data_IF_468745486886
#
_entry.id   IF_468745486886
#
_cell.length_a   1.000
_cell.length_b   1.000
_cell.length_c   1.000
_cell.angle_alpha   90.00
_cell.angle_beta   90.00
_cell.angle_gamma   90.00
#
_symmetry.space_group_name_H-M   'P 1'
#
loop_
_entity.id
_entity.type
_entity.pdbx_description
1 polymer ?
#
# COMPACT_ATOMS: atom_id res chain seq x y z
N UNK A 1 20.16 33.49 -15.45
CA UNK A 1 19.00 31.96 -15.24
C UNK A 1 19.64 31.09 -14.71
N UNK A 2 19.19 30.69 -13.75
CA UNK A 2 19.96 29.66 -13.57
C UNK A 2 19.47 28.24 -14.28
N UNK A 3 20.68 27.44 -14.40
CA UNK A 3 20.46 26.18 -15.53
C UNK A 3 19.63 25.20 -14.82
N UNK A 4 18.43 25.58 -14.05
CA UNK A 4 17.94 24.88 -13.33
C UNK A 4 16.31 24.83 -13.87
N UNK A 5 15.92 25.70 -14.64
CA UNK A 5 14.87 25.83 -14.72
C UNK A 5 14.39 26.01 -16.25
N UNK A 6 14.79 24.93 -17.16
CA UNK A 6 14.25 24.06 -18.57
C UNK A 6 12.79 24.64 -18.46
N UNK A 7 12.55 24.91 -19.69
CA UNK A 7 10.62 25.07 -19.37
C UNK A 7 10.06 24.19 -19.83
N UNK A 8 11.18 22.91 -20.72
CA UNK A 8 10.40 21.93 -21.14
C UNK A 8 9.84 21.22 -20.10
N UNK A 9 10.53 21.05 -19.07
CA UNK A 9 10.50 20.34 -17.72
C UNK A 9 10.39 20.91 -16.67
N UNK A 10 9.06 20.04 -16.08
CA UNK A 10 8.26 20.80 -15.12
C UNK A 10 8.86 21.14 -13.62
N UNK A 11 8.35 22.06 -12.48
CA UNK A 11 9.81 22.47 -12.04
C UNK A 11 9.93 20.94 -11.00
N UNK A 12 10.98 20.45 -10.33
CA UNK A 12 10.74 19.35 -9.25
C UNK A 12 10.10 19.57 -8.05
N UNK A 13 8.96 18.72 -7.81
CA UNK A 13 7.81 18.85 -6.40
C UNK A 13 9.00 18.15 -5.54
N UNK A 14 9.39 18.50 -4.72
CA UNK A 14 9.73 17.73 -3.60
C UNK A 14 8.85 18.20 -1.99
N UNK A 15 8.13 17.19 -1.99
CA UNK A 15 6.98 16.89 -0.87
C UNK A 15 7.56 17.53 0.77
N UNK A 16 8.71 17.43 0.93
CA UNK A 16 9.28 17.50 2.50
C UNK A 16 9.68 18.61 2.28
N UNK A 17 9.49 19.49 1.10
CA UNK A 17 9.63 21.36 1.41
C UNK A 17 8.27 21.34 1.55
N UNK A 18 7.21 20.85 1.79
CA UNK A 18 5.92 21.79 2.40
C UNK A 18 5.73 20.84 3.93
N UNK A 19 6.28 19.91 4.29
CA UNK A 19 6.13 19.20 5.37
C UNK A 19 6.94 20.06 6.83
N UNK A 20 6.95 20.99 6.70
CA UNK A 20 7.46 21.60 8.13
C UNK A 20 6.05 21.99 8.90
N UNK A 21 6.39 22.22 10.01
CA UNK A 21 5.57 22.76 11.66
C UNK A 21 5.53 24.36 11.43
N UNK A 22 5.84 24.66 10.53
CA UNK A 22 5.67 26.08 10.51
C UNK A 22 4.13 26.32 9.06
N UNK A 23 3.09 27.21 9.10
CA UNK A 23 2.47 27.98 8.54
C UNK A 23 2.76 28.48 7.05
N UNK A 24 3.16 27.05 6.03
CA UNK A 24 3.34 27.89 4.59
C UNK A 24 2.28 28.87 3.98
N UNK A 25 0.92 28.26 4.29
CA UNK A 25 0.01 29.59 3.64
C UNK A 25 -1.02 29.37 4.87
N UNK A 26 -1.79 30.18 4.60
CA UNK A 26 -2.81 30.43 5.58
C UNK A 26 -4.03 29.21 5.08
N UNK A 27 -4.11 28.60 6.02
CA UNK A 27 -5.68 27.35 5.71
C UNK A 27 -6.60 28.47 4.89
N UNK A 28 -7.81 27.13 3.85
CA UNK A 28 -8.75 28.39 2.86
C UNK A 28 -7.84 29.18 2.50
N UNK A 29 -6.85 29.58 2.33
CA UNK A 29 -6.47 30.39 0.97
C UNK A 29 -6.14 29.53 -0.14
N UNK A 30 -6.22 30.47 -0.96
CA UNK A 30 -5.89 29.39 -2.60
C UNK A 30 -4.31 28.91 -2.59
N UNK A 31 -3.48 29.67 -1.95
CA UNK A 31 -2.14 28.88 -2.01
C UNK A 31 -2.29 28.02 -0.89
N UNK A 32 -2.95 27.49 -0.17
CA UNK A 32 -3.12 26.50 0.69
C UNK A 32 -3.15 25.38 -0.37
N UNK A 33 -4.35 25.90 -0.86
CA UNK A 33 -5.45 24.92 -2.03
C UNK A 33 -4.19 24.12 -3.01
N UNK A 34 -3.56 24.81 -3.31
CA UNK A 34 -2.21 24.69 -4.12
C UNK A 34 -1.63 23.49 -3.88
N UNK A 35 -0.92 24.26 -2.74
CA UNK A 35 -0.25 23.03 -1.85
C UNK A 35 -0.80 21.75 -1.39
N UNK A 36 -1.79 21.62 -1.12
CA UNK A 36 -3.03 20.26 -1.20
C UNK A 36 -2.80 19.52 -2.25
N UNK A 37 -3.50 19.94 -3.25
CA UNK A 37 -3.03 19.74 -4.48
C UNK A 37 -2.13 18.70 -4.95
N UNK A 38 -1.16 19.90 -5.07
CA UNK A 38 0.61 18.88 -5.20
C UNK A 38 0.36 17.64 -4.23
N UNK A 39 0.43 17.72 -3.25
CA UNK A 39 0.46 16.59 -1.99
C UNK A 39 -1.00 16.08 -2.74
N UNK A 40 -1.30 15.46 -3.70
CA UNK A 40 -2.17 14.69 -4.20
C UNK A 40 -3.99 14.67 -3.32
N UNK A 41 -3.87 15.84 -2.86
CA UNK A 41 -5.41 15.68 -2.15
C UNK A 41 -6.30 16.73 -3.11
N UNK A 42 -7.74 16.38 -2.18
CA UNK A 42 -8.83 17.11 -3.59
C UNK A 42 -9.29 18.34 -2.40
N UNK A 43 -9.57 19.57 -3.18
CA UNK A 43 -9.79 20.21 -2.58
C UNK A 43 -10.94 21.14 -3.27
N UNK A 44 -12.40 21.49 -2.51
CA UNK A 44 -13.22 22.11 -2.79
C UNK A 44 -13.20 24.00 -2.52
N UNK A 45 -14.28 24.84 -2.77
CA UNK A 45 -14.72 25.70 -2.54
C UNK A 45 -15.62 25.94 -1.70
N UNK A 46 -15.84 26.52 -0.62
CA UNK A 46 -17.46 26.19 0.49
C UNK A 46 -18.27 26.43 -0.59
N UNK A 47 -18.83 27.45 -1.62
CA UNK A 47 -19.70 27.73 -2.34
C UNK A 47 -19.85 27.15 -3.63
N UNK A 48 -19.12 26.07 -3.96
CA UNK A 48 -19.35 24.71 -4.57
C UNK A 48 -20.46 23.96 -4.22
N UNK A 49 -21.30 24.15 -3.89
CA UNK A 49 -22.76 23.24 -3.25
C UNK A 49 -23.52 22.98 -4.46
N UNK A 50 -23.88 21.87 -4.77
CA UNK A 50 -25.04 21.23 -5.89
C UNK A 50 -26.09 21.60 -5.27
N UNK A 51 -27.30 21.82 -6.60
CA UNK A 51 -28.59 22.26 -6.05
C UNK A 51 -29.48 21.31 -4.97
N UNK A 52 -28.66 19.95 -4.62
CA UNK A 52 -28.70 19.15 -3.21
C UNK A 52 -28.67 19.71 -1.85
N UNK A 53 -27.43 20.91 -2.06
CA UNK A 53 -26.43 21.81 -0.61
C UNK A 53 -25.64 20.34 -0.46
N UNK A 54 -25.09 19.52 -1.43
CA UNK A 54 -23.50 18.83 -1.53
C UNK A 54 -22.40 19.19 -1.57
N UNK A 55 -21.26 18.97 -1.23
CA UNK A 55 -19.97 19.92 -1.78
C UNK A 55 -18.71 18.27 -3.00
N UNK A 56 -20.09 18.20 -4.34
CA UNK A 56 -19.59 17.25 -5.35
C UNK A 56 -18.91 17.37 -6.13
N UNK A 57 -18.40 18.96 -5.88
CA UNK A 57 -17.78 19.64 -6.98
C UNK A 57 -16.12 19.46 -6.14
N UNK A 58 -15.08 19.53 -6.80
CA UNK A 58 -13.60 19.62 -6.63
C UNK A 58 -12.77 19.44 -7.74
N UNK A 59 -11.46 20.11 -7.36
CA UNK A 59 -10.26 20.39 -7.56
C UNK A 59 -9.41 18.71 -7.61
N UNK A 60 -8.75 18.29 -8.38
CA UNK A 60 -7.47 17.58 -8.21
C UNK A 60 -6.64 17.35 -9.71
N UNK A 61 -5.29 17.37 -9.11
CA UNK A 61 -4.15 17.22 -10.05
C UNK A 61 -4.03 16.13 -10.70
N UNK A 62 -3.95 16.10 -12.10
CA UNK A 62 -3.79 15.02 -12.76
C UNK A 62 -2.15 15.41 -13.33
N UNK A 63 -1.50 14.28 -13.26
CA UNK A 63 -0.23 14.04 -12.96
C UNK A 63 0.01 14.17 -14.67
N UNK A 64 1.33 14.20 -14.71
CA UNK A 64 2.13 13.95 -16.16
C UNK A 64 2.33 12.69 -16.58
N UNK A 65 2.05 12.30 -17.73
CA UNK A 65 2.18 10.92 -18.04
C UNK A 65 3.05 10.88 -19.33
N UNK A 66 4.24 10.41 -19.47
CA UNK A 66 5.10 10.32 -20.77
C UNK A 66 5.01 9.27 -21.59
N UNK A 67 5.91 9.73 -22.70
CA UNK A 67 5.73 8.26 -23.89
C UNK A 67 4.13 7.77 -24.18
N UNK A 68 3.07 8.17 -24.56
CA UNK A 68 1.56 7.69 -24.76
C UNK A 68 1.52 7.95 -26.10
N UNK A 69 0.82 6.47 -26.62
CA UNK A 69 0.72 6.55 -28.68
C UNK A 69 -0.98 6.94 -28.45
N UNK A 70 -0.85 7.56 -29.34
CA UNK A 70 -2.36 8.13 -30.13
C UNK A 70 -2.81 6.43 -30.60
N UNK A 71 -3.68 6.21 -29.49
CA UNK A 71 -4.60 4.81 -30.19
C UNK A 71 -5.83 4.59 -31.17
N UNK A 72 -5.56 3.98 -31.88
CA UNK A 72 -6.95 3.83 -33.00
C UNK A 72 -7.95 4.80 -33.06
N UNK A 73 -8.61 4.42 -31.63
CA UNK A 73 -10.10 4.96 -31.57
C UNK A 73 -10.20 6.05 -30.37
N UNK A 74 -8.66 6.61 -30.19
CA UNK A 74 -9.04 7.73 -29.73
C UNK A 74 -9.28 9.17 -30.14
N UNK A 75 -10.03 10.24 -29.33
CA UNK A 75 -10.16 11.59 -29.81
C UNK A 75 -9.26 11.91 -31.24
N UNK A 76 -8.14 12.07 -30.22
CA UNK A 76 -7.01 12.52 -31.27
C UNK A 76 -6.72 11.81 -32.66
N UNK A 77 -7.30 10.69 -32.81
CA UNK A 77 -6.83 9.25 -33.82
C UNK A 77 -7.74 9.60 -34.70
N UNK A 78 -9.40 10.18 -34.20
CA UNK A 78 -11.02 10.51 -34.81
C UNK A 78 -10.59 12.19 -35.43
N UNK A 79 -10.12 12.90 -34.86
CA UNK A 79 -9.49 14.54 -35.16
C UNK A 79 -8.04 14.08 -36.43
N UNK A 80 -7.70 12.99 -36.45
CA UNK A 80 -6.68 13.38 -37.90
C UNK A 80 -5.27 12.68 -37.53
N UNK A 81 -4.76 13.11 -36.03
CA UNK A 81 -3.46 12.52 -35.84
C UNK A 81 -3.13 11.04 -36.13
N UNK A 82 -2.24 11.23 -36.85
CA UNK A 82 -1.55 9.40 -36.85
C UNK A 82 -1.21 8.69 -35.62
N UNK A 83 -2.05 7.36 -36.03
CA UNK A 83 -2.02 6.07 -35.19
C UNK A 83 -0.61 5.68 -34.72
N UNK A 84 -0.21 5.62 -33.08
CA UNK A 84 1.31 5.44 -33.15
C UNK A 84 2.09 6.74 -32.46
N UNK A 85 1.78 8.19 -33.00
CA UNK A 85 1.90 9.01 -32.82
C UNK A 85 2.54 9.40 -30.90
N UNK A 86 3.73 9.76 -30.86
CA UNK A 86 4.32 9.34 -29.41
C UNK A 86 3.73 10.96 -28.86
N UNK A 87 3.01 11.42 -27.29
CA UNK A 87 2.69 12.56 -26.87
C UNK A 87 3.47 12.54 -25.24
N UNK A 88 3.22 13.58 -24.79
CA UNK A 88 3.70 13.44 -23.62
C UNK A 88 1.70 14.00 -23.12
N UNK A 89 1.49 13.96 -22.07
CA UNK A 89 -0.08 14.73 -21.56
C UNK A 89 0.39 15.13 -20.11
N UNK A 90 0.59 16.43 -20.07
CA UNK A 90 0.97 17.08 -19.02
C UNK A 90 0.52 17.62 -17.86
N UNK A 91 1.16 17.86 -16.68
CA UNK A 91 0.11 18.28 -15.43
C UNK A 91 -0.38 19.17 -15.71
N UNK A 92 -2.06 18.86 -15.24
CA UNK A 92 -2.48 20.01 -15.16
C UNK A 92 -4.34 19.79 -13.84
N UNK A 93 -4.66 20.66 -13.39
CA UNK A 93 -6.00 20.43 -12.44
C UNK A 93 -7.28 20.07 -12.64
N UNK A 94 -7.51 19.58 -12.75
CA UNK A 94 -8.92 19.11 -13.18
C UNK A 94 -10.10 19.42 -11.92
N UNK A 95 -10.99 20.02 -12.71
CA UNK A 95 -12.12 19.85 -12.23
C UNK A 95 -13.66 18.76 -12.34
N UNK A 96 -13.55 18.65 -11.43
CA UNK A 96 -15.05 17.20 -10.93
C UNK A 96 -16.39 18.28 -10.76
N UNK A 97 -17.24 18.23 -11.97
CA UNK A 97 -18.37 18.99 -12.19
C UNK A 97 -19.66 18.31 -11.01
N UNK A 98 -20.70 18.96 -10.63
CA UNK A 98 -21.36 18.43 -9.94
C UNK A 98 -22.10 16.76 -10.46
N UNK A 99 -22.11 16.46 -11.77
CA UNK A 99 -22.20 15.54 -12.61
C UNK A 99 -21.57 14.28 -12.44
N UNK A 100 -20.23 14.55 -12.20
CA UNK A 100 -19.22 13.77 -11.36
C UNK A 100 -18.25 13.67 -13.15
N UNK A 101 -18.65 14.41 -14.19
CA UNK A 101 -17.63 14.35 -15.01
C UNK A 101 -16.43 15.75 -15.11
N UNK A 102 -15.47 15.38 -15.28
CA UNK A 102 -13.72 16.02 -15.39
C UNK A 102 -13.63 17.01 -16.10
N UNK A 103 -13.12 17.79 -16.09
CA UNK A 103 -12.88 19.25 -16.97
C UNK A 103 -11.40 19.81 -16.60
N UNK A 104 -10.66 20.44 -17.72
CA UNK A 104 -9.56 21.09 -17.30
C UNK A 104 -9.85 22.17 -16.89
N UNK A 105 -9.50 22.59 -15.84
CA UNK A 105 -9.79 23.82 -15.20
C UNK A 105 -8.91 24.72 -14.53
N UNK A 106 -8.93 25.94 -14.96
CA UNK A 106 -7.96 27.19 -14.59
C UNK A 106 -8.40 28.13 -13.34
N UNK A 107 -7.81 28.97 -12.58
CA UNK A 107 -8.41 29.73 -11.71
C UNK A 107 -9.36 30.87 -12.24
N UNK A 108 -10.10 31.35 -11.93
CA UNK A 108 -10.58 33.26 -12.09
C UNK A 108 -9.58 33.58 -10.73
N UNK A 109 -10.39 35.09 -10.91
CA UNK A 109 -9.49 36.36 -10.40
C UNK A 109 -10.25 35.71 -8.73
N UNK A 110 -11.67 35.46 -8.79
CA UNK A 110 -12.04 35.43 -7.86
C UNK A 110 -11.50 33.98 -7.19
N UNK A 111 -11.14 32.68 -7.54
CA UNK A 111 -10.80 31.81 -6.76
C UNK A 111 -9.13 31.92 -6.13
N UNK A 112 -8.37 32.54 -7.00
CA UNK A 112 -7.32 32.94 -6.37
C UNK A 112 -7.73 34.12 -5.03
N UNK A 113 -8.29 34.45 -5.06
CA UNK A 113 -8.58 35.36 -4.03
C UNK A 113 -9.33 35.49 -2.59
N UNK A 114 -9.80 33.75 -2.89
CA UNK A 114 -11.03 33.10 -2.04
C UNK A 114 -10.12 32.85 -0.70
N UNK A 115 -11.02 32.56 0.19
CA UNK A 115 -10.57 32.30 1.83
C UNK A 115 -11.35 31.14 2.28
N UNK A 116 -12.25 30.41 1.25
CA UNK A 116 -13.21 29.57 1.93
C UNK A 116 -12.56 28.32 0.87
N UNK A 117 -11.81 27.82 0.46
CA UNK A 117 -10.84 26.35 0.22
C UNK A 117 -11.19 25.26 1.53
N UNK A 118 -11.65 24.38 1.12
CA UNK A 118 -11.54 23.36 2.12
C UNK A 118 -10.98 21.79 1.44
N UNK A 119 -10.85 20.92 2.32
CA UNK A 119 -10.89 19.48 1.36
C UNK A 119 -12.11 19.00 1.49
N UNK A 120 -12.09 18.19 0.23
CA UNK A 120 -13.21 17.58 -0.02
C UNK A 120 -13.36 16.46 0.97
N UNK A 121 -14.60 16.50 1.80
CA UNK A 121 -14.81 16.03 2.79
C UNK A 121 -14.68 14.61 1.74
N UNK A 122 -13.83 13.57 2.38
CA UNK A 122 -14.24 12.16 1.91
C UNK A 122 -16.20 11.97 2.89
N UNK A 123 -17.03 12.08 2.38
CA UNK A 123 -17.77 10.92 2.22
C UNK A 123 -17.04 9.61 1.75
N UNK A 124 -16.31 9.41 2.19
CA UNK A 124 -15.82 7.45 2.43
C UNK A 124 -17.65 7.83 1.99
N UNK A 125 -17.96 6.71 1.34
CA UNK A 125 -18.27 5.66 1.12
C UNK A 125 -17.98 4.68 2.48
N UNK A 126 -19.03 4.74 3.80
CA UNK A 126 -18.66 4.24 5.17
C UNK A 126 -18.58 2.62 4.20
N UNK A 127 -17.23 2.34 3.44
CA UNK A 127 -16.47 1.78 4.78
C UNK A 127 -16.57 2.43 6.01
N UNK A 128 -17.44 1.81 6.90
CA UNK A 128 -17.26 2.31 8.28
C UNK A 128 -15.88 1.96 8.85
N UNK A 129 -15.08 3.23 9.07
CA UNK A 129 -13.70 2.09 9.33
C UNK A 129 -14.25 1.19 10.32
N UNK A 130 -13.36 0.08 9.74
CA UNK A 130 -13.80 -1.47 10.29
C UNK A 130 -13.57 -0.73 12.02
N UNK A 131 -14.24 -1.09 12.87
CA UNK A 131 -14.95 -0.48 13.89
C UNK A 131 -12.83 -0.76 14.77
N UNK A 132 -12.44 0.23 15.04
CA UNK A 132 -11.12 -0.13 15.24
C UNK A 132 -10.72 -1.47 15.98
N UNK A 133 -10.76 -2.79 15.14
CA UNK A 133 -10.74 -3.90 15.34
C UNK A 133 -9.30 -4.24 16.18
N UNK A 134 -9.60 -3.78 17.61
CA UNK A 134 -8.15 -4.05 18.23
C UNK A 134 -7.94 -5.76 18.01
N UNK A 135 -6.85 -5.84 17.37
CA UNK A 135 -6.29 -7.44 17.05
C UNK A 135 -6.63 -8.76 18.40
N UNK A 136 -7.30 -9.52 18.05
CA UNK A 136 -7.96 -10.71 19.31
C UNK A 136 -5.79 -11.04 19.68
N UNK A 137 -5.21 -11.21 19.07
CA UNK A 137 -4.03 -11.25 19.32
C UNK A 137 -2.67 -10.38 18.56
N UNK A 138 -1.71 -9.99 19.11
CA UNK A 138 -0.68 -9.06 18.32
C UNK A 138 0.81 -9.81 18.50
N UNK A 139 1.76 -10.31 17.67
CA UNK A 139 3.04 -10.62 17.60
C UNK A 139 3.91 -9.99 17.04
N UNK A 140 5.28 -9.33 17.88
CA UNK A 140 6.02 -8.09 17.01
C UNK A 140 7.01 -8.99 17.19
N UNK A 141 7.69 -9.01 16.05
CA UNK A 141 8.73 -9.45 16.24
C UNK A 141 10.48 -8.48 15.16
N UNK A 142 11.13 -8.81 15.24
CA UNK A 142 12.50 -8.51 14.50
C UNK A 142 12.88 -9.92 13.98
N UNK A 143 12.55 -10.14 12.36
CA UNK A 143 13.09 -11.03 11.28
C UNK A 143 13.98 -10.79 10.50
N UNK A 144 15.22 -11.87 10.65
CA UNK A 144 15.89 -11.33 9.53
C UNK A 144 15.65 -12.54 8.58
N UNK A 145 15.67 -11.31 7.59
CA UNK A 145 15.21 -12.71 6.16
C UNK A 145 16.39 -13.30 5.64
N UNK A 146 16.31 -14.65 5.73
CA UNK A 146 17.10 -15.48 5.08
C UNK A 146 16.50 -16.25 3.89
N UNK A 147 17.56 -17.19 3.47
CA UNK A 147 17.00 -17.77 1.92
C UNK A 147 17.79 -19.18 2.39
N UNK A 148 16.70 -20.20 1.61
CA UNK A 148 17.63 -21.72 1.66
C UNK A 148 16.88 -21.97 0.54
N UNK A 149 18.09 -23.24 -0.47
CA UNK A 149 17.73 -23.60 -1.60
C UNK A 149 17.97 -24.74 -1.03
N UNK A 150 17.13 -25.85 -1.24
CA UNK A 150 16.82 -27.05 -1.01
C UNK A 150 17.71 -28.11 -1.92
N UNK A 151 17.61 -29.31 -1.79
CA UNK A 151 18.31 -30.32 -2.98
C UNK A 151 17.39 -30.40 -4.27
N UNK A 152 16.37 -30.48 -4.37
CA UNK A 152 15.23 -30.45 -5.25
C UNK A 152 15.11 -28.98 -5.86
N UNK A 153 15.78 -27.98 -5.34
CA UNK A 153 16.08 -26.63 -5.99
C UNK A 153 14.83 -26.18 -5.36
N UNK A 154 14.01 -26.13 -4.54
CA UNK A 154 13.24 -25.26 -3.81
C UNK A 154 13.32 -24.36 -3.06
N UNK A 155 12.97 -23.33 -3.38
CA UNK A 155 13.84 -21.97 -2.99
C UNK A 155 13.13 -21.26 -1.66
N UNK A 156 13.33 -21.24 -0.41
CA UNK A 156 12.59 -20.77 0.71
C UNK A 156 12.95 -19.31 0.98
N UNK A 157 12.52 -18.74 1.34
CA UNK A 157 12.36 -17.14 1.48
C UNK A 157 11.61 -16.93 2.89
N UNK A 158 12.84 -16.36 3.97
CA UNK A 158 12.26 -16.00 5.57
C UNK A 158 12.88 -16.54 6.58
N UNK A 159 12.00 -16.93 7.78
CA UNK A 159 12.71 -17.37 8.60
C UNK A 159 12.67 -19.05 8.72
N UNK A 160 13.30 -20.06 9.02
CA UNK A 160 13.17 -21.37 9.40
C UNK A 160 14.22 -21.90 10.10
N UNK A 161 14.07 -22.37 11.38
CA UNK A 161 15.36 -23.31 12.42
C UNK A 161 14.35 -24.83 12.79
N UNK A 162 14.35 -24.97 11.65
CA UNK A 162 14.20 -27.53 11.03
C UNK A 162 15.50 -27.65 11.67
N UNK A 163 15.55 -28.76 12.41
CA UNK A 163 16.18 -29.61 13.04
C UNK A 163 15.65 -31.05 13.21
N UNK A 164 16.37 -31.67 12.63
CA UNK A 164 15.91 -33.22 12.78
C UNK A 164 14.47 -33.71 12.00
N UNK A 165 13.97 -33.12 10.82
CA UNK A 165 13.19 -33.26 9.98
C UNK A 165 13.91 -33.94 9.12
N UNK A 166 13.00 -34.14 7.69
CA UNK A 166 13.43 -34.56 6.17
C UNK A 166 13.98 -33.63 5.37
N UNK A 167 13.77 -32.25 5.69
CA UNK A 167 14.35 -31.14 5.41
C UNK A 167 15.12 -30.43 7.20
N UNK A 168 16.21 -30.59 7.03
CA UNK A 168 16.97 -29.60 7.79
C UNK A 168 17.51 -28.85 7.55
N UNK A 169 17.15 -27.60 7.93
CA UNK A 169 18.03 -26.42 7.42
C UNK A 169 17.48 -25.07 8.67
N UNK A 170 18.60 -23.72 8.61
CA UNK A 170 18.56 -23.46 9.72
C UNK A 170 18.61 -22.13 8.73
N UNK A 171 17.78 -21.03 8.35
CA UNK A 171 17.84 -19.85 7.57
C UNK A 171 17.11 -18.57 8.45
N UNK A 172 17.98 -17.37 8.38
CA UNK A 172 17.17 -16.10 8.89
C UNK A 172 17.28 -16.48 10.51
N UNK A 173 16.91 -15.24 11.08
CA UNK A 173 16.67 -15.45 12.78
C UNK A 173 15.37 -14.29 12.59
N UNK A 174 15.14 -15.14 13.85
CA UNK A 174 13.60 -14.83 14.81
C UNK A 174 13.70 -14.02 15.90
N UNK A 175 13.34 -13.02 16.22
CA UNK A 175 13.59 -12.33 17.50
C UNK A 175 12.27 -11.80 18.45
N UNK A 176 11.80 -11.98 19.17
CA UNK A 176 10.55 -11.94 19.42
C UNK A 176 10.79 -10.48 20.53
N UNK A 177 10.04 -9.17 19.75
CA UNK A 177 9.82 -8.13 20.68
C UNK A 177 8.58 -8.02 21.65
N UNK A 178 7.59 -8.63 21.49
CA UNK A 178 6.21 -8.81 22.11
C UNK A 178 5.17 -9.88 21.46
N UNK A 179 4.61 -10.47 22.77
CA UNK A 179 3.73 -11.64 22.16
C UNK A 179 2.48 -11.68 22.99
N UNK A 180 1.38 -11.44 22.54
CA UNK A 180 0.34 -11.32 23.53
C UNK A 180 0.01 -12.87 23.38
N UNK A 181 0.15 -13.71 22.27
CA UNK A 181 -0.76 -15.31 22.13
C UNK A 181 -0.41 -16.01 22.99
N UNK A 182 -1.15 -17.18 23.72
CA UNK A 182 -0.55 -18.17 24.19
C UNK A 182 0.89 -19.20 23.99
N UNK A 183 0.97 -18.93 22.98
CA UNK A 183 2.29 -19.64 22.39
C UNK A 183 3.47 -19.26 22.83
N UNK A 184 4.33 -20.37 23.49
CA UNK A 184 5.42 -20.09 23.70
C UNK A 184 5.84 -19.90 22.95
N UNK A 185 7.47 -18.83 22.72
CA UNK A 185 8.42 -17.90 21.99
C UNK A 185 9.43 -18.95 21.25
N UNK A 186 8.69 -20.11 20.73
CA UNK A 186 9.00 -21.04 19.91
C UNK A 186 8.61 -21.31 18.57
N UNK A 187 8.05 -20.05 17.38
CA UNK A 187 8.10 -20.32 16.26
C UNK A 187 9.75 -20.42 15.51
N UNK A 188 9.28 -21.77 14.64
CA UNK A 188 10.23 -23.05 14.11
C UNK A 188 9.93 -22.16 13.22
N UNK A 189 9.10 -21.83 12.13
CA UNK A 189 9.39 -21.20 10.84
C UNK A 189 8.35 -20.34 10.43
N UNK A 190 8.45 -19.13 9.58
CA UNK A 190 7.81 -18.07 8.86
C UNK A 190 8.58 -17.65 7.70
N UNK A 191 8.04 -18.74 6.37
CA UNK A 191 8.49 -18.92 5.30
C UNK A 191 7.51 -18.79 3.88
N UNK A 192 8.12 -18.46 2.75
CA UNK A 192 7.07 -18.70 1.70
C UNK A 192 7.73 -19.80 0.68
N UNK A 193 7.83 -20.25 -0.17
CA UNK A 193 8.09 -21.16 -1.29
C UNK A 193 7.84 -20.16 -2.71
N UNK A 194 9.50 -19.40 -3.02
CA UNK A 194 9.31 -18.45 -4.62
C UNK A 194 9.89 -19.79 -5.34
N UNK A 195 9.39 -20.90 -6.10
CA UNK A 195 9.76 -21.63 -7.35
C UNK A 195 9.02 -20.85 -8.47
N UNK A 196 9.24 -21.31 -9.21
CA UNK A 196 8.66 -21.47 -10.81
C UNK A 196 7.83 -22.36 -11.50
N UNK A 197 8.17 -23.23 -10.33
CA UNK A 197 7.51 -25.15 -11.27
C UNK A 197 6.52 -25.54 -9.82
N UNK A 198 6.55 -24.87 -8.40
CA UNK A 198 5.21 -25.82 -7.41
C UNK A 198 3.81 -24.33 -7.51
N UNK A 199 2.79 -24.62 -7.55
CA UNK A 199 1.57 -23.90 -7.93
C UNK A 199 1.11 -23.30 -6.17
N UNK A 200 2.23 -23.64 -5.43
CA UNK A 200 1.93 -23.57 -3.58
C UNK A 200 2.66 -22.80 -3.34
N UNK A 201 2.47 -21.27 -3.18
CA UNK A 201 3.30 -20.03 -2.53
C UNK A 201 2.51 -19.84 -1.43
N UNK A 202 2.58 -21.01 -0.50
CA UNK A 202 1.56 -20.50 0.93
C UNK A 202 2.96 -19.90 2.05
N UNK A 203 2.57 -18.94 2.64
CA UNK A 203 3.25 -18.87 3.51
C UNK A 203 3.06 -19.94 4.81
N UNK A 204 3.97 -20.27 5.02
CA UNK A 204 4.11 -21.43 6.35
C UNK A 204 4.04 -20.17 7.53
N UNK A 205 3.68 -20.64 8.99
CA UNK A 205 3.60 -20.48 10.40
C UNK A 205 3.90 -21.33 10.95
N UNK A 206 4.61 -21.92 11.80
CA UNK A 206 4.80 -23.36 12.25
C UNK A 206 5.60 -23.27 13.75
N UNK A 207 4.90 -23.99 14.58
CA UNK A 207 5.52 -24.10 16.63
C UNK A 207 6.35 -25.12 16.11
N UNK A 208 7.20 -25.16 17.34
CA UNK A 208 8.04 -26.51 17.40
C UNK A 208 7.35 -27.03 18.67
N UNK A 209 6.54 -26.50 19.22
CA UNK A 209 5.69 -27.47 19.73
C UNK A 209 4.17 -28.48 19.33
N UNK A 210 4.70 -29.68 18.92
CA UNK A 210 3.58 -30.08 18.20
C UNK A 210 1.95 -30.14 19.20
N UNK A 211 1.74 -29.40 19.50
CA UNK A 211 0.62 -28.59 19.86
C UNK A 211 -0.45 -28.48 19.27
N UNK A 212 -1.86 -28.63 19.32
CA UNK A 212 -2.67 -28.00 18.42
C UNK A 212 -2.84 -26.81 18.83
N UNK A 213 -2.55 -26.09 19.92
CA UNK A 213 -2.05 -24.61 19.99
C UNK A 213 -2.68 -23.40 19.50
N UNK A 214 -1.64 -23.33 18.45
CA UNK A 214 -1.82 -22.64 17.16
C UNK A 214 -2.78 -22.87 16.07
N UNK A 215 -3.03 -23.82 15.82
CA UNK A 215 -4.37 -23.72 14.92
C UNK A 215 -5.54 -23.70 16.16
N UNK A 216 -5.70 -23.58 17.22
CA UNK A 216 -6.46 -23.27 18.09
C UNK A 216 -7.08 -22.07 18.76
N UNK A 217 -5.42 -21.12 18.85
CA UNK A 217 -5.74 -19.89 18.32
C UNK A 217 -5.71 -19.17 17.86
N UNK A 218 -5.24 -19.51 17.18
CA UNK A 218 -4.54 -18.30 15.78
C UNK A 218 -5.42 -18.60 13.95
N UNK A 219 -6.31 -20.16 14.15
CA UNK A 219 -5.75 -21.06 12.97
C UNK A 219 -7.36 -20.65 12.54
N UNK A 220 -8.55 -20.09 12.57
CA UNK A 220 -9.43 -19.16 12.80
C UNK A 220 -9.74 -17.74 12.85
N UNK A 221 -7.92 -17.23 12.86
CA UNK A 221 -8.46 -15.67 12.89
C UNK A 221 -7.35 -15.14 11.44
N UNK A 222 -8.21 -13.92 10.77
CA UNK A 222 -7.51 -13.55 9.98
C UNK A 222 -5.92 -12.76 10.24
N UNK A 223 -4.92 -13.26 9.36
CA UNK A 223 -3.89 -12.57 9.99
C UNK A 223 -3.33 -11.37 8.69
N UNK A 224 -3.07 -10.02 9.14
CA UNK A 224 -2.85 -8.97 8.63
C UNK A 224 -0.90 -8.68 9.31
N UNK A 225 -0.29 -8.60 8.40
CA UNK A 225 1.45 -7.97 8.61
C UNK A 225 1.35 -6.85 8.80
N UNK A 226 1.98 -6.24 9.38
CA UNK A 226 2.30 -4.69 9.51
C UNK A 226 3.74 -4.57 9.17
N UNK A 227 4.29 -3.94 8.42
CA UNK A 227 5.58 -3.36 8.30
C UNK A 227 6.12 -1.75 7.47
N UNK A 228 5.70 -0.93 8.57
CA UNK A 228 6.71 0.65 8.43
C UNK A 228 4.95 1.03 8.37
N UNK A 229 4.38 1.76 7.17
CA UNK A 229 3.29 2.47 6.88
C UNK A 229 2.43 1.28 5.77
N UNK A 230 2.81 0.05 5.87
CA UNK A 230 2.45 -0.71 5.05
C UNK A 230 1.42 -1.86 5.57
N UNK A 231 0.53 -2.43 4.87
CA UNK A 231 -0.44 -3.74 5.76
C UNK A 231 -0.29 -4.75 4.79
N UNK A 232 -0.31 -6.16 4.88
CA UNK A 232 -0.11 -7.04 3.94
C UNK A 232 -1.04 -8.20 4.56
N UNK A 233 -2.40 -8.59 3.94
CA UNK A 233 -3.59 -9.12 4.16
C UNK A 233 -3.31 -10.66 4.08
N UNK A 234 -2.90 -11.43 4.81
CA UNK A 234 -2.74 -13.22 4.41
C UNK A 234 -4.24 -13.97 4.20
N UNK A 235 -4.77 -13.25 5.31
CA UNK A 235 -6.36 -14.09 4.97
C UNK A 235 -6.15 -14.90 6.14
N UNK A 236 -7.16 -15.82 6.07
CA UNK A 236 -7.37 -17.05 7.42
C UNK A 236 -6.30 -17.94 6.64
N UNK A 237 -5.85 -19.14 7.68
CA UNK A 237 -4.99 -20.05 7.19
C UNK A 237 -5.50 -21.19 6.83
N UNK A 238 -5.81 -21.95 6.05
CA UNK A 238 -5.99 -23.43 5.88
C UNK A 238 -5.06 -24.87 6.94
N UNK A 239 -5.41 -24.91 7.71
CA UNK A 239 -5.29 -25.89 9.05
C UNK A 239 -5.03 -27.60 8.66
N UNK A 240 -4.43 -27.83 7.49
CA UNK A 240 -4.35 -29.16 7.27
C UNK A 240 -3.45 -30.05 8.37
N UNK A 241 -2.45 -29.67 9.30
CA UNK A 241 -2.02 -30.19 10.21
C UNK A 241 -2.15 -29.79 11.75
N UNK A 242 -1.82 -30.46 12.62
CA UNK A 242 -2.30 -29.95 14.06
C UNK A 242 -1.30 -28.79 14.79
N UNK A 243 0.18 -28.50 14.01
CA UNK A 243 1.05 -27.37 14.57
C UNK A 243 1.35 -26.42 12.92
N UNK A 244 0.89 -26.36 12.28
CA UNK A 244 1.13 -25.47 11.13
C UNK A 244 -0.44 -24.82 10.73
N UNK A 245 -0.08 -23.63 10.61
CA UNK A 245 -0.77 -22.30 9.64
C UNK A 245 -0.02 -22.25 7.76
N UNK A 246 -1.11 -22.61 7.09
CA UNK A 246 -0.58 -21.87 5.36
C UNK A 246 -1.57 -21.11 5.47
N UNK A 247 -0.56 -19.59 5.07
CA UNK A 247 -1.84 -18.80 4.22
C UNK A 247 -1.51 -18.40 3.07
N UNK A 248 -2.71 -19.07 1.95
CA UNK A 248 -2.62 -19.20 0.69
C UNK A 248 -2.09 -17.29 -0.11
N UNK A 249 -2.18 -18.13 -1.08
CA UNK A 249 -1.50 -16.83 -2.23
C UNK A 249 -2.85 -15.65 -2.21
N UNK A 250 -2.24 -14.65 -1.54
CA UNK A 250 -3.00 -13.53 -1.46
C UNK A 250 -2.70 -12.69 -2.33
N UNK A 251 -3.32 -11.24 -3.14
CA UNK A 251 -2.32 -9.91 -3.17
C UNK A 251 -1.97 -9.61 -2.38
N UNK A 252 -2.04 -9.82 -0.58
CA UNK A 252 -1.30 -8.94 -0.07
C UNK A 252 -0.09 -10.10 0.41
N UNK A 253 -0.61 -11.80 0.32
CA UNK A 253 0.62 -12.12 0.51
C UNK A 253 1.96 -12.02 -0.39
N UNK A 254 1.35 -12.02 -2.00
CA UNK A 254 2.35 -12.00 -2.76
C UNK A 254 3.26 -10.43 -2.99
N UNK A 255 2.90 -9.41 -2.51
CA UNK A 255 3.17 -8.36 -1.65
C UNK A 255 4.18 -8.61 -0.41
N UNK A 256 4.21 -9.44 0.52
CA UNK A 256 4.83 -9.52 1.06
C UNK A 256 5.90 -10.62 0.99
N UNK A 257 6.08 -11.65 -0.16
CA UNK A 257 6.61 -12.49 -1.21
C UNK A 257 7.67 -11.40 -1.16
N UNK A 258 7.36 -10.94 -2.41
CA UNK A 258 8.07 -9.68 -3.03
C UNK A 258 9.11 -8.91 -2.32
N UNK A 259 8.33 -8.49 -0.85
CA UNK A 259 9.05 -7.52 0.50
C UNK A 259 10.66 -8.90 0.70
N UNK A 260 9.98 -9.99 1.04
CA UNK A 260 10.48 -10.79 1.76
C UNK A 260 12.30 -11.34 0.63
N UNK A 261 11.72 -11.31 -0.55
CA UNK A 261 13.05 -11.27 -1.80
C UNK A 261 14.11 -10.28 -1.87
N UNK A 262 13.43 -8.94 -1.79
CA UNK A 262 14.18 -7.62 -2.13
C UNK A 262 15.13 -7.22 -0.53
N UNK A 263 14.18 -8.15 0.57
CA UNK A 263 14.49 -7.75 1.80
C UNK A 263 15.57 -9.05 2.40
N UNK A 264 16.18 -9.93 1.67
CA UNK A 264 17.29 -11.11 1.85
C UNK A 264 18.44 -10.75 2.54
N UNK A 265 18.82 -11.11 3.76
CA UNK A 265 19.94 -10.60 4.29
C UNK A 265 19.38 -9.24 5.77
N UNK A 266 18.70 -9.12 5.15
CA UNK A 266 18.10 -7.74 6.30
C UNK A 266 17.34 -8.09 7.61
N UNK A 267 17.18 -6.97 8.36
CA UNK A 267 16.20 -7.13 9.21
C UNK A 267 15.22 -6.48 9.13
N UNK A 268 14.03 -6.93 9.13
CA UNK A 268 12.12 -6.45 9.38
C UNK A 268 11.91 -6.54 10.83
N UNK A 269 11.08 -5.36 11.10
CA UNK A 269 10.55 -5.51 12.09
C UNK A 269 8.62 -5.14 11.61
N UNK A 270 8.28 -6.87 12.09
CA UNK A 270 7.23 -7.21 11.27
C UNK A 270 6.13 -7.25 12.30
N UNK A 271 4.88 -6.58 12.34
CA UNK A 271 3.58 -6.64 13.36
C UNK A 271 2.89 -7.88 12.52
N UNK A 272 2.96 -8.93 13.27
CA UNK A 272 1.62 -10.06 12.75
C UNK A 272 0.23 -9.92 13.78
N UNK A 273 -0.97 -9.26 12.92
CA UNK A 273 -1.89 -9.02 13.65
C UNK A 273 -3.23 -9.96 13.43
N UNK A 274 -3.48 -10.40 14.71
CA UNK A 274 -4.62 -11.43 14.01
C UNK A 274 -6.14 -10.69 14.90
N UNK A 275 -7.03 -11.14 13.86
CA UNK A 275 -8.05 -10.85 13.89
C UNK A 275 -9.04 -11.53 14.41
N UNK A 276 -10.28 -11.61 15.26
CA UNK A 276 -11.45 -12.26 15.00
C UNK A 276 -11.83 -12.03 14.05
N UNK A 277 -12.76 -12.72 13.20
CA UNK A 277 -13.82 -12.69 11.99
C UNK A 277 -14.91 -12.87 12.45
#
# INVERSE_FOLDING_TARGET
MSEFIKPEHECPFDPKQYHCDCFIAPVGSFSWALIQLKLRKRVTRSVWVNCQGNNEMYLAITPRVNNLAVEKDSAYAVDGVAVGTKYDYLTHIDLRNEHGNFVPWQPTQEDMMACDWNFVEQKEERIKPKPFVKPAHQLKVRLTVGEYISSNKTHYVGYGDLHGTTTDYSTGAWEVISNDTLLPNKIRQFRVIHSNSEANRDFVLDEMSNSSKIKDQLGSKKLIIKYLDKEYDLGIAKTYYSATLLYPRTEGSAALEELFISSIGKILELEFNFFEE
#
